data_IF_118966335370
#
_entry.id   IF_118966335370
#
_cell.length_a   1.000
_cell.length_b   1.000
_cell.length_c   1.000
_cell.angle_alpha   90.00
_cell.angle_beta   90.00
_cell.angle_gamma   90.00
#
_symmetry.space_group_name_H-M   'P 1'
#
loop_
_entity.id
_entity.type
_entity.pdbx_description
1 polymer ?
#
# COMPACT_ATOMS: atom_id res chain seq x y z
N UNK A 1 -7.16 9.55 6.72
CA UNK A 1 -7.07 9.68 8.13
C UNK A 1 -5.65 8.07 8.60
N UNK A 2 -6.23 7.44 8.52
CA UNK A 2 -5.62 6.25 9.11
C UNK A 2 -3.58 6.10 8.49
N UNK A 3 -3.67 6.44 7.13
CA UNK A 3 -2.68 6.71 6.60
C UNK A 3 -1.63 8.07 7.15
N UNK A 4 -2.48 8.98 7.25
CA UNK A 4 -1.44 10.41 8.07
C UNK A 4 -1.16 9.87 9.21
N UNK A 5 -1.78 9.26 10.37
CA UNK A 5 -1.38 9.05 11.64
C UNK A 5 -0.47 8.06 11.35
N UNK A 6 -0.16 7.13 10.66
CA UNK A 6 0.90 6.82 10.51
C UNK A 6 1.69 7.02 10.44
N UNK A 7 1.77 7.87 9.04
CA UNK A 7 2.80 8.49 8.63
C UNK A 7 3.46 9.50 9.56
N UNK A 8 3.20 9.94 10.08
CA UNK A 8 3.38 11.13 11.60
C UNK A 8 3.58 10.26 12.82
N UNK A 9 3.47 9.37 12.94
CA UNK A 9 4.30 8.04 14.04
C UNK A 9 5.54 7.53 13.57
N UNK A 10 5.61 7.26 11.87
CA UNK A 10 7.03 6.98 11.33
C UNK A 10 7.41 7.83 11.35
N UNK A 11 7.37 8.89 11.14
CA UNK A 11 8.10 10.21 10.75
C UNK A 11 8.62 10.63 12.50
N UNK A 12 8.08 10.55 13.29
CA UNK A 12 8.98 10.92 15.06
C UNK A 12 9.58 9.54 15.20
N UNK A 13 9.60 7.88 14.95
CA UNK A 13 10.12 6.93 15.23
C UNK A 13 11.11 6.93 14.49
N UNK A 14 11.31 7.14 12.90
CA UNK A 14 11.91 6.77 12.23
C UNK A 14 12.92 7.81 11.52
N UNK A 15 12.41 9.20 11.40
CA UNK A 15 13.10 10.44 11.10
C UNK A 15 15.24 10.26 11.42
N UNK A 16 15.75 10.77 10.00
CA UNK A 16 16.94 10.61 10.00
C UNK A 16 17.87 9.20 10.32
N UNK A 17 17.33 8.07 10.16
CA UNK A 17 17.87 7.14 10.62
C UNK A 17 18.10 6.56 8.81
N UNK A 18 17.60 6.73 8.15
CA UNK A 18 18.06 6.09 6.24
C UNK A 18 18.28 7.59 5.71
N UNK A 19 18.91 7.65 5.54
CA UNK A 19 19.33 9.18 3.79
C UNK A 19 19.45 9.14 2.83
N UNK A 20 19.15 9.62 1.98
CA UNK A 20 19.43 8.98 0.41
C UNK A 20 20.45 10.36 0.22
N UNK A 21 21.18 9.51 -0.43
CA UNK A 21 22.83 10.10 -0.81
C UNK A 21 23.32 9.64 -2.40
N UNK A 22 22.72 9.02 -3.22
CA UNK A 22 22.74 8.37 -4.02
C UNK A 22 23.39 6.81 -3.55
N UNK A 23 23.13 6.26 -4.83
CA UNK A 23 24.31 4.37 -4.98
C UNK A 23 25.54 5.02 -5.39
N UNK A 24 25.84 6.24 -6.11
CA UNK A 24 27.08 6.20 -6.49
C UNK A 24 28.68 5.87 -5.95
N UNK A 25 29.27 4.87 -5.88
CA UNK A 25 30.35 4.66 -5.24
C UNK A 25 31.58 5.60 -5.09
N UNK A 26 31.23 6.53 -6.00
CA UNK A 26 32.76 7.45 -5.91
C UNK A 26 32.61 8.49 -4.80
N UNK A 27 32.47 8.05 -3.82
CA UNK A 27 33.18 9.70 -2.49
C UNK A 27 32.05 9.71 -2.10
N UNK A 28 31.01 9.23 -2.12
CA UNK A 28 29.80 10.03 -1.49
C UNK A 28 29.75 9.76 0.04
N UNK A 29 29.70 10.72 0.69
CA UNK A 29 29.83 11.07 2.77
C UNK A 29 28.50 10.30 3.59
N UNK A 30 27.75 9.22 2.57
CA UNK A 30 26.96 8.78 2.96
C UNK A 30 26.58 7.32 2.79
N UNK A 31 27.50 6.69 2.56
CA UNK A 31 27.68 5.02 2.89
C UNK A 31 26.32 4.19 3.17
N UNK A 32 25.30 3.21 2.14
CA UNK A 32 24.76 2.38 3.15
C UNK A 32 23.50 3.33 3.63
N UNK A 33 22.74 4.21 2.69
CA UNK A 33 21.92 4.63 3.29
C UNK A 33 22.30 5.78 4.48
N UNK A 34 23.30 5.94 4.69
CA UNK A 34 23.90 6.80 5.70
C UNK A 34 23.77 6.14 7.32
N UNK A 35 23.54 5.04 7.46
CA UNK A 35 23.30 3.51 8.29
C UNK A 35 24.17 2.38 8.20
N UNK A 36 25.60 2.52 8.53
CA UNK A 36 26.24 1.05 8.31
C UNK A 36 25.73 0.05 8.73
N UNK A 37 24.63 -0.28 9.54
CA UNK A 37 23.61 -0.84 9.36
C UNK A 37 23.27 -1.71 8.78
N UNK A 38 22.51 -0.94 7.42
CA UNK A 38 22.67 -1.36 6.49
C UNK A 38 23.06 -1.95 5.61
N UNK A 39 24.31 -2.17 6.02
CA UNK A 39 25.47 -3.15 4.97
C UNK A 39 25.25 -4.41 4.23
N UNK A 40 25.31 -4.83 3.41
CA UNK A 40 25.24 -5.82 2.89
C UNK A 40 23.45 -6.35 3.28
N UNK A 41 22.64 -5.40 3.53
CA UNK A 41 21.29 -5.82 3.78
C UNK A 41 20.79 -5.79 2.53
N UNK A 42 19.40 -6.45 2.07
CA UNK A 42 18.42 -6.62 0.97
C UNK A 42 17.97 -5.41 0.61
N UNK A 43 17.42 -4.30 1.98
CA UNK A 43 17.09 -2.70 1.52
C UNK A 43 18.15 -1.89 1.38
N UNK A 44 19.67 -2.55 1.53
CA UNK A 44 20.64 -1.32 0.41
C UNK A 44 20.71 -2.10 -0.81
N UNK A 45 20.69 -3.43 -1.21
CA UNK A 45 21.13 -4.02 -2.70
C UNK A 45 19.71 -3.68 -3.15
N UNK A 46 18.47 -3.67 -3.01
CA UNK A 46 17.33 -2.93 -3.88
C UNK A 46 17.01 -1.77 -4.13
N UNK A 47 18.28 -1.00 -3.41
CA UNK A 47 18.06 0.40 -3.70
C UNK A 47 16.53 1.22 -3.05
N UNK A 48 16.15 0.84 -1.37
CA UNK A 48 15.46 1.26 -0.86
C UNK A 48 15.43 2.70 -0.23
N UNK A 49 16.60 3.26 0.00
CA UNK A 49 17.24 4.52 0.46
C UNK A 49 16.56 5.42 0.46
N UNK A 50 15.26 5.62 -0.74
CA UNK A 50 14.55 7.01 -0.73
C UNK A 50 13.34 6.43 -0.31
N UNK A 51 12.97 5.36 0.44
CA UNK A 51 12.03 4.89 1.23
C UNK A 51 12.12 5.22 2.52
N UNK A 52 12.49 6.70 2.86
CA UNK A 52 12.55 7.11 4.08
C UNK A 52 11.51 7.78 5.14
N UNK A 53 11.75 8.09 6.60
CA UNK A 53 10.88 9.12 6.69
C UNK A 53 11.36 10.13 7.21
N UNK A 54 11.94 11.12 6.38
CA UNK A 54 12.03 12.44 6.84
C UNK A 54 11.62 13.74 6.68
N UNK A 55 10.56 13.30 5.59
CA UNK A 55 9.79 14.40 5.60
C UNK A 55 8.41 13.37 5.11
N UNK A 56 7.10 14.11 4.90
CA UNK A 56 6.11 14.05 4.60
C UNK A 56 5.59 12.88 3.65
N UNK A 57 6.53 13.61 2.33
CA UNK A 57 6.25 13.20 1.16
C UNK A 57 6.69 11.80 0.56
N UNK A 58 8.17 11.55 1.17
CA UNK A 58 8.76 10.00 1.49
C UNK A 58 8.02 9.18 2.22
N UNK A 59 7.26 9.51 3.83
CA UNK A 59 6.76 8.80 4.31
C UNK A 59 5.59 8.28 3.99
N UNK A 60 4.70 9.05 3.02
CA UNK A 60 3.27 8.58 1.98
C UNK A 60 3.76 7.79 0.73
N UNK A 61 4.68 7.96 0.58
CA UNK A 61 5.21 6.73 -0.33
C UNK A 61 5.73 6.02 -0.10
N UNK A 62 6.31 5.80 1.42
CA UNK A 62 6.81 4.73 2.18
C UNK A 62 5.05 3.71 2.43
N UNK A 63 4.26 4.23 3.17
CA UNK A 63 3.19 4.04 2.97
C UNK A 63 2.65 3.31 2.24
N UNK A 64 2.49 3.76 0.66
CA UNK A 64 1.90 3.45 -0.17
C UNK A 64 2.71 2.04 -0.62
N UNK A 65 3.88 1.91 -0.39
CA UNK A 65 4.88 1.03 -0.92
C UNK A 65 4.06 -0.39 0.02
N UNK A 66 3.97 -0.14 1.40
CA UNK A 66 3.74 -1.16 2.17
C UNK A 66 2.03 -1.45 2.00
N UNK A 67 1.22 -1.11 1.40
CA UNK A 67 -0.04 -1.19 0.96
C UNK A 67 0.13 -1.38 -0.40
N UNK A 68 0.67 -1.31 -1.36
CA UNK A 68 0.92 -2.46 -1.98
C UNK A 68 1.25 -4.41 -1.89
N UNK A 69 1.77 -4.23 -0.86
CA UNK A 69 2.04 -5.51 0.05
C UNK A 69 3.74 -6.03 -0.37
N UNK A 70 3.54 -5.61 -1.50
CA UNK A 70 5.28 -6.48 -2.32
C UNK A 70 6.49 -5.85 -1.42
N UNK A 71 7.60 -7.53 -1.05
CA UNK A 71 8.18 -7.26 -0.39
C UNK A 71 8.44 -6.29 0.85
N UNK A 72 7.41 -5.93 1.58
CA UNK A 72 7.40 -4.93 2.98
C UNK A 72 7.81 -5.62 3.71
N UNK A 73 8.04 -7.22 4.24
CA UNK A 73 8.43 -7.46 5.50
C UNK A 73 9.97 -7.78 5.45
N UNK A 74 10.59 -7.99 3.90
CA UNK A 74 12.15 -8.60 4.04
C UNK A 74 12.79 -7.12 4.01
N UNK A 75 12.07 -6.53 3.22
CA UNK A 75 13.05 -4.98 2.67
C UNK A 75 12.58 -3.85 3.86
N UNK A 76 11.52 -3.59 3.77
CA UNK A 76 11.05 -2.41 5.03
C UNK A 76 11.25 -2.73 6.18
N UNK A 77 10.92 -3.79 6.38
CA UNK A 77 10.40 -3.86 8.27
C UNK A 77 12.06 -4.49 8.53
N UNK A 78 12.13 -5.51 7.69
CA UNK A 78 14.03 -5.82 8.32
C UNK A 78 14.73 -4.48 8.39
N UNK A 79 14.94 -4.18 7.41
CA UNK A 79 15.48 -2.74 6.81
C UNK A 79 15.72 -1.41 8.54
N UNK A 80 14.57 -1.44 8.47
CA UNK A 80 14.09 -0.42 9.73
C UNK A 80 14.56 -1.40 10.96
N UNK A 81 14.06 -2.29 11.26
CA UNK A 81 14.49 -2.82 12.30
C UNK A 81 15.96 -3.01 12.58
N UNK A 82 16.48 -3.38 11.63
CA UNK A 82 18.03 -3.39 11.31
C UNK A 82 18.80 -2.16 12.11
N UNK A 83 18.35 -0.92 11.82
CA UNK A 83 18.51 0.67 11.84
C UNK A 83 18.18 1.16 13.53
N UNK A 84 17.24 -0.07 14.18
CA UNK A 84 16.33 0.35 15.14
C UNK A 84 16.73 -0.54 16.45
N UNK A 85 15.45 -1.43 16.04
CA UNK A 85 15.87 -2.80 16.98
C UNK A 85 14.40 -3.20 16.80
N UNK A 86 14.12 -4.72 17.12
CA UNK A 86 13.65 -6.02 16.48
C UNK A 86 12.33 -5.60 16.55
N UNK A 87 11.87 -4.55 17.69
CA UNK A 87 10.36 -4.43 17.95
C UNK A 87 9.91 -3.25 16.90
N UNK A 88 10.90 -2.99 16.23
CA UNK A 88 10.53 -1.85 15.05
C UNK A 88 9.46 -2.50 14.09
N UNK A 89 8.94 -3.91 13.94
CA UNK A 89 8.68 -4.67 12.93
C UNK A 89 7.20 -4.77 13.38
N UNK A 90 6.55 -4.29 14.77
CA UNK A 90 5.43 -4.18 15.42
C UNK A 90 4.46 -2.99 14.22
N UNK A 91 5.18 -1.81 14.12
CA UNK A 91 4.92 -1.25 13.47
C UNK A 91 4.54 -1.36 12.05
N UNK A 92 4.78 -1.90 11.58
CA UNK A 92 4.61 -2.47 10.14
C UNK A 92 3.62 -3.48 10.03
N UNK A 93 3.67 -4.15 11.04
CA UNK A 93 2.96 -5.26 11.39
C UNK A 93 1.49 -4.72 11.68
N UNK A 94 1.21 -3.54 12.36
CA UNK A 94 0.07 -3.17 12.54
C UNK A 94 -0.39 -2.33 11.55
N UNK A 95 0.57 -1.76 11.00
CA UNK A 95 0.34 -0.85 9.79
C UNK A 95 -0.59 -1.93 8.55
N UNK A 96 -0.19 -2.97 8.52
CA UNK A 96 -0.74 -4.07 7.58
C UNK A 96 -1.85 -4.63 8.08
N UNK A 97 -1.79 -4.64 9.02
CA UNK A 97 -3.60 -5.45 9.82
C UNK A 97 -4.54 -4.23 9.41
N UNK A 98 -4.44 -3.27 9.93
CA UNK A 98 -5.12 -1.49 10.03
C UNK A 98 -5.10 -1.31 8.77
N UNK A 99 -4.43 -0.96 7.93
CA UNK A 99 -4.64 -0.99 6.63
C UNK A 99 -4.91 -1.08 5.46
N UNK A 100 -4.13 -2.63 5.74
CA UNK A 100 -4.66 -3.75 4.32
C UNK A 100 -5.74 -4.54 4.41
N UNK A 101 -5.58 -5.49 5.45
CA UNK A 101 -6.45 -6.05 5.83
C UNK A 101 -7.58 -5.66 6.54
N UNK A 102 -7.86 -4.66 7.03
CA UNK A 102 -8.99 -3.80 7.24
C UNK A 102 -9.45 -2.83 6.27
N UNK A 103 -9.09 -1.89 6.25
CA UNK A 103 -9.05 -0.69 5.40
C UNK A 103 -9.72 -0.90 3.75
N UNK A 104 -8.46 -1.86 3.66
CA UNK A 104 -8.59 -1.88 2.20
C UNK A 104 -9.58 -3.25 1.71
N UNK A 105 -9.79 -4.28 2.60
CA UNK A 105 -10.40 -5.00 2.23
C UNK A 105 -11.95 -4.45 2.43
N UNK A 106 -12.58 -3.82 3.51
CA UNK A 106 -13.54 -3.11 3.03
C UNK A 106 -14.26 -2.04 2.13
N UNK A 107 -12.76 -1.39 1.86
CA UNK A 107 -13.57 -0.71 0.71
C UNK A 107 -13.40 -1.38 -0.43
N UNK A 108 -12.56 -2.65 -0.82
CA UNK A 108 -13.08 -3.15 -1.73
C UNK A 108 -14.29 -4.10 -2.35
N UNK A 109 -15.14 -4.10 -0.70
CA UNK A 109 -16.06 -5.26 -0.80
C UNK A 109 -17.30 -4.19 -0.52
N UNK A 110 -17.14 -2.53 -0.44
CA UNK A 110 -17.87 -1.89 -0.82
C UNK A 110 -18.01 -1.41 -2.20
N UNK A 111 -16.86 -1.58 -2.69
CA UNK A 111 -16.88 -0.76 -4.43
C UNK A 111 -17.31 -2.00 -5.17
N UNK A 112 -17.19 -3.89 -4.65
CA UNK A 112 -17.69 -4.83 -4.99
C UNK A 112 -19.48 -4.71 -5.20
N UNK A 113 -19.69 -4.59 -3.88
CA UNK A 113 -21.36 -4.45 -3.43
C UNK A 113 -21.98 -3.05 -4.36
N UNK A 114 -21.50 -1.85 -4.76
CA UNK A 114 -22.16 -1.26 -5.83
C UNK A 114 -22.02 -1.26 -7.13
N UNK A 115 -21.01 -2.35 -7.59
CA UNK A 115 -20.85 -2.69 -8.74
C UNK A 115 -21.67 -3.46 -9.11
N UNK A 116 -22.15 -4.39 -7.92
CA UNK A 116 -23.06 -5.81 -7.78
C UNK A 116 -24.50 -5.37 -8.01
N UNK A 117 -25.26 -4.04 -7.27
CA UNK A 117 -26.30 -3.14 -7.18
C UNK A 117 -26.77 -2.78 -8.26
N UNK A 118 -25.40 -2.08 -9.17
CA UNK A 118 -25.52 -1.59 -10.55
C UNK A 118 -25.57 -2.59 -11.77
N UNK A 119 -24.96 -3.82 -11.59
CA UNK A 119 -25.03 -4.60 -12.89
C UNK A 119 -26.26 -5.13 -12.72
N UNK A 120 -26.92 -5.49 -11.96
CA UNK A 120 -28.27 -6.25 -11.04
C UNK A 120 -29.48 -5.71 -11.83
N UNK A 121 -29.64 -4.07 -11.39
CA UNK A 121 -30.01 -3.56 -11.06
C UNK A 121 -30.38 -3.21 -13.63
N UNK A 122 -29.49 -2.54 -14.06
CA UNK A 122 -28.74 -3.05 -15.67
C UNK A 122 -29.37 -4.01 -16.12
N UNK A 123 -29.33 -5.06 -15.58
CA UNK A 123 -30.01 -7.03 -15.88
C UNK A 123 -31.68 -6.85 -16.31
N UNK A 124 -31.73 -6.41 -14.90
CA UNK A 124 -33.19 -6.67 -14.84
C UNK A 124 -34.45 -5.34 -15.41
N UNK A 125 -33.98 -4.49 -15.55
CA UNK A 125 -34.10 -3.43 -16.84
C UNK A 125 -33.92 -3.51 -18.06
N UNK A 126 -33.47 -4.17 -18.68
CA UNK A 126 -32.59 -4.95 -20.30
C UNK A 126 -33.39 -6.20 -19.98
N UNK A 127 -33.77 -7.23 -19.29
CA UNK A 127 -34.88 -8.54 -19.11
C UNK A 127 -36.57 -7.56 -19.20
N UNK A 128 -36.61 -6.95 -18.31
CA UNK A 128 -38.12 -6.08 -18.11
C UNK A 128 -38.63 -5.88 -19.94
N UNK A 129 -37.66 -4.73 -20.37
CA UNK A 129 -37.79 -4.36 -21.99
C UNK A 129 -37.59 -4.83 -22.70
N UNK A 130 -36.97 -6.27 -22.70
CA UNK A 130 -36.96 -7.23 -23.75
C UNK A 130 -38.05 -8.16 -23.78
N UNK A 131 -39.02 -8.57 -22.61
CA UNK A 131 -39.92 -9.18 -22.40
C UNK A 131 -41.22 -8.18 -22.84
N UNK A 132 -41.17 -6.93 -23.28
CA UNK A 132 -41.82 -5.83 -23.03
C UNK A 132 -42.10 -6.03 -24.61
N UNK A 133 -40.71 -6.10 -25.23
CA UNK A 133 -40.79 -6.11 -26.80
C UNK A 133 -41.57 -7.30 -27.64
N UNK A 134 -41.11 -8.53 -26.57
CA UNK A 134 -41.16 -9.72 -27.41
C UNK A 134 -43.10 -9.49 -27.12
N UNK A 135 -43.38 -9.22 -26.30
CA UNK A 135 -45.40 -9.04 -26.38
C UNK A 135 -45.48 -8.63 -27.33
N UNK A 136 -44.81 -7.16 -27.46
CA UNK A 136 -45.45 -6.10 -28.57
C UNK A 136 -45.49 -6.97 -29.70
N UNK A 137 -44.53 -7.72 -30.16
CA UNK A 137 -44.27 -7.95 -31.88
C UNK A 137 -45.12 -9.52 -31.61
N UNK A 138 -45.80 -9.90 -30.55
CA UNK A 138 -46.86 -10.87 -30.58
C UNK A 138 -46.14 -12.57 -30.43
N UNK A 139 -44.74 -12.06 -30.23
CA UNK A 139 -44.32 -13.23 -30.05
C UNK A 139 -43.99 -13.88 -28.70
N UNK A 140 -44.98 -13.84 -27.81
CA UNK A 140 -45.40 -14.32 -26.71
C UNK A 140 -45.48 -15.84 -26.71
N UNK A 141 -45.02 -17.14 -26.65
CA UNK A 141 -45.24 -18.07 -27.24
C UNK A 141 -45.86 -18.60 -25.64
N UNK A 142 -47.41 -19.05 -26.24
CA UNK A 142 -48.10 -19.32 -24.85
C UNK A 142 -48.20 -20.56 -24.96
#
# INVERSE_FOLDING_TARGET
VFYYMFALVGMEAFQGLIKFSGYDVEGGSELYCGNALLNNTDFWREQYCNNNFNDLLHAFIVMFELTVVNQWQALIAYGYASVTNPWARIYFISFHIICVIIVMNIFTAFVLEVFILEYSAKHWTLETELEKKISEMGLSFR
#
